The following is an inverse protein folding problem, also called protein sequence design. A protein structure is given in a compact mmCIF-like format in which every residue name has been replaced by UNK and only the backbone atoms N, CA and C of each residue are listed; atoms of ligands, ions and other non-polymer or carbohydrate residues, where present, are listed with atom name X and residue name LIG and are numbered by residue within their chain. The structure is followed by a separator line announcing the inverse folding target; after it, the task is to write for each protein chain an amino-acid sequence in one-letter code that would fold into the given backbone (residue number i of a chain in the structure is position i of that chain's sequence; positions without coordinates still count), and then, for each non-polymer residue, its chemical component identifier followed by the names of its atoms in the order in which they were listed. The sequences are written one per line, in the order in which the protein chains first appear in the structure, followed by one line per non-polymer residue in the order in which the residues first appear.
data_IF_000019228602
#
_entry.id   IF_000019228602
#
_cell.length_a   1.000
_cell.length_b   1.000
_cell.length_c   1.000
_cell.angle_alpha   90.00
_cell.angle_beta   90.00
_cell.angle_gamma   90.00
#
_symmetry.space_group_name_H-M   'P 1'
#
loop_
_entity.id
_entity.type
_entity.pdbx_description
1 polymer ?
#
# COMPACT_ATOMS: atom_id res chain seq x y z
N UNK A 1 -0.69 22.18 -1.75
CA UNK A 1 -0.18 20.68 -2.34
C UNK A 1 -1.60 20.01 -2.37
N UNK A 2 -1.84 19.47 -3.79
CA UNK A 2 -2.53 17.97 -3.95
C UNK A 2 -3.01 17.13 -3.05
N UNK A 3 -3.60 16.93 -2.26
CA UNK A 3 -3.59 15.44 -1.67
C UNK A 3 -4.71 14.37 -2.59
N UNK A 4 -4.07 13.58 -3.63
CA UNK A 4 -5.09 12.50 -3.86
C UNK A 4 -5.14 11.49 -2.38
N UNK A 5 -6.23 11.01 -2.48
CA UNK A 5 -6.73 10.16 -1.78
C UNK A 5 -6.76 8.44 -2.44
N UNK A 6 -5.84 7.52 -2.29
CA UNK A 6 -6.15 6.08 -2.66
C UNK A 6 -6.63 5.10 -1.70
N UNK A 7 -7.45 5.01 -2.79
CA UNK A 7 -8.64 3.73 -1.96
C UNK A 7 -8.32 2.54 -2.81
N UNK A 8 -7.95 1.28 -2.31
CA UNK A 8 -7.96 0.14 -2.80
C UNK A 8 -8.97 -0.89 -2.69
N UNK A 9 -9.32 -1.45 -3.64
CA UNK A 9 -10.41 -2.92 -4.10
C UNK A 9 -9.66 -4.09 -2.64
N UNK A 10 -10.63 -4.86 -2.41
CA UNK A 10 -9.96 -6.11 -1.71
C UNK A 10 -9.41 -6.85 -2.89
N UNK A 11 -9.25 -6.80 -4.22
CA UNK A 11 -8.53 -7.71 -5.30
C UNK A 11 -7.33 -6.64 -6.07
N UNK A 12 -7.46 -5.58 -5.49
CA UNK A 12 -6.17 -4.60 -6.00
C UNK A 12 -5.20 -4.92 -4.74
N UNK A 13 -5.21 -4.76 -3.68
CA UNK A 13 -4.82 -5.13 -2.26
C UNK A 13 -4.01 -6.42 -2.70
N UNK A 14 -5.06 -7.75 -2.74
CA UNK A 14 -4.36 -9.10 -2.76
C UNK A 14 -3.49 -9.13 -3.79
N UNK A 15 -3.76 -8.42 -5.01
CA UNK A 15 -2.59 -8.24 -6.48
C UNK A 15 -1.09 -7.70 -6.02
N UNK A 16 -1.98 -6.78 -5.40
CA UNK A 16 -0.69 -5.90 -4.68
C UNK A 16 0.54 -6.99 -3.82
N UNK A 17 -0.36 -7.88 -2.64
CA UNK A 17 0.51 -8.30 -1.97
C UNK A 17 1.05 -9.52 -2.33
N UNK A 18 0.74 -9.75 -3.65
CA UNK A 18 1.31 -10.87 -4.10
C UNK A 18 2.48 -10.56 -5.12
N UNK A 19 2.51 -9.45 -5.16
CA UNK A 19 3.70 -8.82 -5.80
C UNK A 19 4.72 -8.79 -5.05
N UNK A 20 4.34 -8.41 -3.58
CA UNK A 20 5.23 -8.21 -2.70
C UNK A 20 5.66 -9.31 -2.14
N UNK A 21 5.21 -10.24 -2.00
CA UNK A 21 5.49 -11.67 -1.28
C UNK A 21 6.13 -12.64 -1.74
N UNK A 22 6.11 -12.78 -3.45
CA UNK A 22 6.23 -13.70 -3.95
C UNK A 22 6.76 -13.54 -5.26
N UNK A 23 7.48 -14.23 -6.14
CA UNK A 23 8.04 -14.17 -7.55
C UNK A 23 9.06 -13.27 -8.04
N UNK A 24 9.59 -13.46 -8.66
CA UNK A 24 10.15 -12.24 -9.69
C UNK A 24 9.80 -11.36 -10.28
N UNK A 25 9.81 -10.34 -9.50
CA UNK A 25 9.45 -8.90 -9.75
C UNK A 25 10.29 -8.07 -9.83
N UNK A 26 10.52 -6.56 -11.36
CA UNK A 26 11.79 -5.81 -11.27
C UNK A 26 11.38 -4.72 -9.85
N UNK A 27 12.30 -4.45 -9.09
CA UNK A 27 12.42 -3.72 -7.95
C UNK A 27 11.54 -3.13 -7.81
N UNK A 28 11.56 -2.07 -8.88
CA UNK A 28 10.77 -0.81 -9.27
C UNK A 28 8.81 -1.05 -8.82
N UNK A 29 8.81 -2.40 -9.53
CA UNK A 29 7.08 -2.89 -9.27
C UNK A 29 7.03 -3.15 -7.72
N UNK A 30 7.80 -3.89 -7.19
CA UNK A 30 7.88 -3.93 -5.91
C UNK A 30 7.57 -2.76 -5.07
N UNK A 31 8.48 -1.86 -5.62
CA UNK A 31 8.48 -0.70 -4.50
C UNK A 31 7.31 0.08 -4.73
N UNK A 32 6.64 0.32 -6.59
CA UNK A 32 5.29 0.89 -6.25
C UNK A 32 4.29 0.23 -5.61
N UNK A 33 4.43 -1.01 -5.45
CA UNK A 33 3.63 -1.64 -4.92
C UNK A 33 3.45 -1.12 -3.35
N UNK A 34 4.44 -1.65 -2.84
CA UNK A 34 4.74 -1.03 -1.22
C UNK A 34 3.75 0.07 -1.35
N UNK A 35 4.59 1.33 -2.09
CA UNK A 35 3.71 2.65 -1.76
C UNK A 35 2.39 2.61 -1.80
N UNK A 36 1.66 1.94 -3.05
CA UNK A 36 0.12 1.86 -3.18
C UNK A 36 -0.39 1.33 -1.76
N UNK A 37 0.23 0.44 -1.40
CA UNK A 37 -0.30 -0.27 0.18
C UNK A 37 -0.32 0.21 0.88
N UNK A 38 0.91 1.19 1.31
CA UNK A 38 0.43 2.43 2.67
C UNK A 38 0.47 3.06 2.69
N UNK A 39 -0.04 3.86 1.35
CA UNK A 39 -1.24 4.74 0.92
C UNK A 39 -2.40 4.60 0.94
N UNK A 40 -2.87 3.29 1.17
CA UNK A 40 -4.44 3.16 0.77
C UNK A 40 -5.39 3.57 2.14
N UNK A 41 -5.97 4.24 1.84
CA UNK A 41 -7.21 4.72 3.05
C UNK A 41 -8.50 3.84 2.71
N UNK A 42 -8.50 2.70 2.13
CA UNK A 42 -9.91 1.88 1.68
C UNK A 42 -9.85 0.99 2.59
N UNK A 43 -11.42 0.66 2.77
CA UNK A 43 -12.08 -0.22 4.32
C UNK A 43 -10.89 -1.48 4.15
N UNK A 44 -10.01 -1.59 3.04
CA UNK A 44 -9.78 -3.04 3.71
C UNK A 44 -7.73 -3.20 3.62
N UNK A 45 -7.71 -1.83 4.27
CA UNK A 45 -6.30 -1.23 4.95
C UNK A 45 -6.51 -1.73 6.44
N UNK A 46 -5.31 -2.97 6.36
CA UNK A 46 -5.64 -3.81 7.79
C UNK A 46 -4.41 -3.56 8.59
N UNK A 47 -3.40 -1.87 8.63
CA UNK A 47 -2.93 -1.45 9.31
C UNK A 47 -3.12 0.28 8.65
N UNK A 48 -3.21 0.69 9.63
CA UNK A 48 -3.79 1.85 9.82
C UNK A 48 -2.08 2.52 9.82
N UNK A 49 -1.72 3.32 9.16
CA UNK A 49 -0.84 4.17 9.13
C UNK A 49 -0.15 4.54 10.69
N UNK A 50 0.19 4.50 11.42
CA UNK A 50 1.07 5.13 12.97
C UNK A 50 1.72 6.01 12.79
N UNK A 51 1.16 7.23 11.42
CA UNK A 51 2.71 8.41 11.57
C UNK A 51 1.60 9.27 12.46
N UNK A 52 0.63 9.10 13.37
CA UNK A 52 0.42 9.65 14.61
C UNK A 52 1.66 9.24 15.80
N UNK A 53 2.44 7.79 15.70
CA UNK A 53 3.09 7.50 16.60
C UNK A 53 4.80 7.89 16.15
N UNK A 54 5.07 8.65 15.22
CA UNK A 54 6.55 9.12 15.32
C UNK A 54 6.44 10.54 15.56
N UNK A 55 5.71 11.29 15.86
CA UNK A 55 5.69 12.17 16.64
C UNK A 55 5.60 11.72 18.05
N UNK A 56 6.89 11.77 18.92
CA UNK A 56 7.61 11.58 20.17
C UNK A 56 8.71 11.79 20.48
#
# INVERSE_FOLDING_TARGET
MLRYKVTLTEEERKDLKTITSKGKHRSQKVINALILINCDEGDFQTKRSTNEQVAG
#
